data_IF_693985399659
#
_entry.id   IF_693985399659
#
_cell.length_a   1.000
_cell.length_b   1.000
_cell.length_c   1.000
_cell.angle_alpha   90.00
_cell.angle_beta   90.00
_cell.angle_gamma   90.00
#
_symmetry.space_group_name_H-M   'P 1'
#
loop_
_entity.id
_entity.type
_entity.pdbx_description
1 polymer ?
#
# COMPACT_ATOMS: atom_id res chain seq x y z
N UNK A 1 18.71 -20.93 -8.97
CA UNK A 1 18.43 -20.39 -7.64
C UNK A 1 17.94 -19.22 -7.55
N UNK A 2 16.44 -19.61 -7.55
CA UNK A 2 15.43 -18.03 -7.99
C UNK A 2 16.19 -16.85 -7.33
N UNK A 3 16.38 -15.98 -8.07
CA UNK A 3 16.68 -14.99 -7.18
C UNK A 3 15.48 -13.49 -7.35
N UNK A 4 15.01 -13.28 -5.96
CA UNK A 4 14.26 -12.81 -5.57
C UNK A 4 14.33 -10.74 -4.59
N UNK A 5 14.03 -10.04 -5.15
CA UNK A 5 13.56 -8.95 -4.66
C UNK A 5 12.37 -8.41 -3.75
N UNK A 6 12.91 -8.01 -2.78
CA UNK A 6 11.90 -7.53 -1.81
C UNK A 6 11.87 -6.18 -1.71
N UNK A 7 11.05 -5.42 -2.58
CA UNK A 7 10.85 -3.62 -2.53
C UNK A 7 10.09 -3.14 -0.87
N UNK A 8 10.74 -2.37 -0.22
CA UNK A 8 9.98 -1.38 0.56
C UNK A 8 10.34 -0.36 0.80
N UNK A 9 9.61 0.87 0.99
CA UNK A 9 9.67 2.29 1.49
C UNK A 9 11.31 2.72 1.97
N UNK A 10 11.70 3.99 0.89
CA UNK A 10 12.90 4.40 1.78
C UNK A 10 13.51 4.53 3.14
N UNK A 11 12.38 5.19 3.83
CA UNK A 11 12.48 4.92 5.11
C UNK A 11 12.05 3.80 6.39
N UNK A 12 12.19 2.68 5.59
CA UNK A 12 11.61 1.64 6.23
C UNK A 12 12.78 1.27 8.17
N UNK A 13 14.32 1.87 7.64
CA UNK A 13 15.14 1.45 8.87
C UNK A 13 14.78 1.97 9.73
N UNK A 14 14.29 3.71 9.51
CA UNK A 14 14.41 5.07 10.48
C UNK A 14 12.69 4.79 11.14
N UNK A 15 12.29 4.25 10.45
CA UNK A 15 10.52 4.13 10.87
C UNK A 15 10.05 2.64 10.57
N UNK A 16 10.77 1.87 11.73
CA UNK A 16 10.10 0.44 11.45
C UNK A 16 8.18 0.20 11.70
N UNK A 17 7.87 -0.19 10.81
CA UNK A 17 6.58 -0.45 10.93
C UNK A 17 5.88 -2.09 10.25
N UNK A 18 4.56 -2.04 10.81
CA UNK A 18 3.74 -3.60 10.36
C UNK A 18 4.18 -3.95 8.94
N UNK A 19 4.81 -3.35 8.00
CA UNK A 19 5.34 -3.91 7.19
C UNK A 19 6.32 -4.09 6.71
N UNK A 20 7.44 -3.39 7.80
CA UNK A 20 9.30 -3.83 7.94
C UNK A 20 9.09 -5.44 8.68
N UNK A 21 8.35 -5.58 10.08
CA UNK A 21 8.20 -6.95 10.53
C UNK A 21 7.54 -8.09 9.50
N UNK A 22 6.68 -7.45 8.89
CA UNK A 22 6.22 -8.50 7.96
C UNK A 22 7.45 -8.90 6.82
N UNK A 23 7.75 -8.19 6.26
CA UNK A 23 8.96 -8.21 5.17
C UNK A 23 9.85 -9.25 5.69
N UNK A 24 10.58 -8.88 6.78
CA UNK A 24 11.73 -9.60 7.38
C UNK A 24 11.47 -11.06 7.72
N UNK A 25 10.13 -11.47 8.17
CA UNK A 25 9.35 -12.65 9.00
C UNK A 25 9.85 -13.30 8.11
N UNK A 26 8.63 -12.71 6.80
CA UNK A 26 8.45 -13.23 5.14
C UNK A 26 9.97 -13.59 4.23
N UNK A 27 11.04 -12.91 4.15
CA UNK A 27 12.06 -13.39 3.95
C UNK A 27 12.66 -14.69 4.81
N UNK A 28 12.47 -14.52 6.23
CA UNK A 28 13.59 -15.31 7.08
C UNK A 28 12.65 -16.79 6.46
N UNK A 29 11.42 -17.25 6.64
CA UNK A 29 10.47 -18.21 6.36
C UNK A 29 10.75 -18.61 5.18
N UNK A 30 10.97 -18.13 3.82
CA UNK A 30 11.10 -18.08 2.38
C UNK A 30 12.04 -18.57 2.25
N UNK A 31 13.49 -18.23 2.73
CA UNK A 31 15.01 -18.49 3.30
C UNK A 31 15.10 -19.96 3.19
N UNK A 32 14.31 -20.15 4.45
CA UNK A 32 14.55 -21.19 5.04
C UNK A 32 13.63 -22.60 4.47
N UNK A 33 12.84 -22.53 3.93
CA UNK A 33 11.64 -23.43 3.51
C UNK A 33 12.46 -23.55 1.65
N UNK A 34 13.02 -22.65 1.20
CA UNK A 34 13.07 -22.62 -0.28
C UNK A 34 14.71 -22.39 -0.66
N UNK A 35 15.22 -22.93 -1.93
CA UNK A 35 16.63 -22.98 -2.17
C UNK A 35 16.69 -21.62 -3.49
N UNK A 36 16.58 -20.45 -2.58
CA UNK A 36 16.53 -18.67 -3.47
C UNK A 36 17.35 -17.72 -2.23
N UNK A 37 17.41 -16.97 -3.21
CA UNK A 37 18.37 -15.83 -2.78
C UNK A 37 17.48 -14.63 -2.66
N UNK A 38 16.84 -13.67 -1.38
CA UNK A 38 16.20 -12.79 -1.18
C UNK A 38 17.23 -11.43 -1.24
N UNK A 39 16.54 -10.47 -2.24
CA UNK A 39 17.39 -9.07 -1.74
C UNK A 39 16.67 -7.93 -1.37
N UNK A 40 17.03 -7.25 -0.23
CA UNK A 40 15.80 -6.56 0.53
C UNK A 40 16.33 -5.22 -0.10
N UNK A 41 15.96 -4.28 -0.77
CA UNK A 41 15.81 -2.86 -1.66
C UNK A 41 14.84 -1.78 -1.33
N UNK A 42 15.60 -0.64 -1.17
CA UNK A 42 14.91 -0.20 -1.19
C UNK A 42 14.67 1.78 -2.17
N UNK A 43 15.75 1.11 -2.68
CA UNK A 43 15.64 2.31 -4.21
C UNK A 43 15.18 1.42 -5.49
N UNK A 44 14.18 2.13 -6.35
CA UNK A 44 13.29 1.03 -7.38
C UNK A 44 14.72 0.62 -8.50
N UNK A 45 15.96 1.63 -8.53
CA UNK A 45 17.17 1.48 -9.60
C UNK A 45 17.77 0.24 -9.79
N UNK A 46 17.81 -0.35 -8.76
CA UNK A 46 18.38 -1.32 -8.04
C UNK A 46 17.99 -2.70 -8.52
N UNK A 47 16.84 -2.63 -8.96
CA UNK A 47 15.91 -3.91 -10.05
C UNK A 47 16.71 -3.98 -11.46
N UNK A 48 16.93 -2.96 -12.36
CA UNK A 48 17.37 -3.13 -13.09
C UNK A 48 19.39 -2.77 -13.17
N UNK A 49 19.83 -3.49 -11.96
CA UNK A 49 20.86 -3.68 -12.05
C UNK A 49 21.09 -5.46 -11.60
N UNK A 50 19.83 -5.91 -10.42
CA UNK A 50 19.85 -7.07 -9.88
C UNK A 50 19.71 -7.84 -10.88
N UNK A 51 18.53 -7.33 -11.92
CA UNK A 51 17.77 -8.84 -12.70
C UNK A 51 17.12 -9.76 -12.14
N UNK A 52 16.08 -10.05 -11.35
CA UNK A 52 15.83 -10.37 -10.18
C UNK A 52 14.53 -11.64 -11.22
N UNK A 53 14.26 -13.08 -11.03
CA UNK A 53 13.18 -13.02 -11.52
C UNK A 53 11.68 -12.80 -10.57
N UNK A 54 11.95 -12.50 -9.78
CA UNK A 54 10.06 -12.07 -8.94
C UNK A 54 10.66 -11.01 -8.23
N UNK A 55 10.13 -10.19 -8.30
CA UNK A 55 9.79 -8.39 -7.50
C UNK A 55 8.61 -8.67 -6.52
N UNK A 56 9.20 -8.67 -5.73
CA UNK A 56 8.20 -8.77 -4.76
C UNK A 56 8.08 -7.20 -3.81
N UNK A 57 6.56 -6.93 -4.16
CA UNK A 57 6.77 -5.12 -3.25
C UNK A 57 5.94 -4.91 -2.42
N UNK A 58 6.05 -4.74 -1.31
CA UNK A 58 5.44 -4.59 0.03
C UNK A 58 4.35 -3.25 0.33
N UNK A 59 3.53 -3.41 0.59
CA UNK A 59 2.78 -2.31 0.75
C UNK A 59 2.37 -1.68 -0.58
N UNK A 60 1.16 -1.12 -0.83
CA UNK A 60 0.39 -0.69 -1.53
C UNK A 60 -0.27 1.07 -1.31
N UNK A 61 -0.03 1.33 0.45
CA UNK A 61 -0.65 2.48 1.07
C UNK A 61 0.87 3.33 0.53
N UNK A 62 1.80 3.10 0.34
CA UNK A 62 2.97 3.66 -0.47
C UNK A 62 2.93 3.69 -2.26
N UNK A 63 1.53 4.17 -2.07
CA UNK A 63 1.65 3.94 -4.06
C UNK A 63 2.87 4.70 -4.76
N UNK A 64 3.08 5.65 -4.58
CA UNK A 64 4.08 6.28 -5.28
C UNK A 64 5.19 5.71 -5.51
N UNK A 65 5.55 5.17 -4.36
CA UNK A 65 7.14 4.45 -4.27
C UNK A 65 6.98 2.33 -4.46
N UNK A 66 6.03 2.26 -4.31
CA UNK A 66 5.13 0.94 -5.16
C UNK A 66 5.12 0.81 -6.40
N UNK A 67 4.69 2.19 -6.89
CA UNK A 67 4.54 2.11 -8.37
C UNK A 67 6.13 2.10 -9.06
N UNK A 68 7.12 2.95 -8.47
CA UNK A 68 8.62 3.13 -9.23
C UNK A 68 8.89 1.61 -9.35
N UNK A 69 8.76 0.92 -8.27
CA UNK A 69 9.18 -0.50 -8.07
C UNK A 69 8.76 -1.69 -9.34
N UNK A 70 7.01 -1.49 -9.08
CA UNK A 70 6.48 -1.97 -10.54
C UNK A 70 6.95 -1.89 -11.88
N UNK A 71 7.45 -0.20 -12.29
CA UNK A 71 7.56 -0.02 -13.51
C UNK A 71 8.91 -0.35 -13.51
N UNK A 72 9.53 -0.73 -12.88
CA UNK A 72 11.00 -1.06 -12.97
C UNK A 72 11.11 -1.96 -13.25
N UNK A 73 10.00 -3.28 -12.41
CA UNK A 73 10.45 -4.89 -12.81
C UNK A 73 9.64 -4.92 -14.16
N UNK A 74 8.55 -4.21 -14.39
CA UNK A 74 8.39 -5.17 -15.88
C UNK A 74 8.26 -4.08 -16.59
N UNK A 75 9.79 -3.69 -16.97
CA UNK A 75 11.01 -3.14 -18.12
C UNK A 75 11.57 -4.13 -17.86
N UNK A 76 12.12 -5.28 -16.91
CA UNK A 76 12.83 -6.20 -17.04
C UNK A 76 12.07 -7.59 -17.46
N UNK A 77 10.61 -7.75 -17.25
CA UNK A 77 9.78 -8.57 -17.65
C UNK A 77 9.57 -9.60 -16.18
N UNK A 78 9.95 -9.48 -15.20
CA UNK A 78 10.29 -9.51 -13.60
C UNK A 78 8.68 -10.02 -13.27
N UNK A 79 8.41 -11.80 -12.69
CA UNK A 79 7.09 -11.89 -12.27
C UNK A 79 6.63 -11.12 -11.02
N UNK A 80 5.70 -9.78 -10.92
CA UNK A 80 5.46 -9.26 -10.21
C UNK A 80 4.74 -9.53 -8.99
N UNK A 81 4.64 -9.67 -7.30
CA UNK A 81 4.05 -9.72 -6.46
C UNK A 81 3.81 -8.67 -5.65
N UNK A 82 2.60 -8.37 -5.25
CA UNK A 82 2.08 -7.19 -3.96
C UNK A 82 1.64 -8.22 -2.63
N UNK A 83 2.82 -7.49 -1.32
CA UNK A 83 2.07 -7.95 -0.09
C UNK A 83 1.24 -6.47 0.00
N UNK A 84 -0.50 -6.40 -0.01
CA UNK A 84 -0.84 -5.42 -0.26
C UNK A 84 -0.76 -4.42 0.89
N UNK A 85 -0.80 -5.33 2.55
CA UNK A 85 -0.42 -4.55 3.86
C UNK A 85 -1.40 -3.24 3.49
N UNK A 86 -3.01 -3.31 3.48
CA UNK A 86 -4.26 -2.25 3.32
C UNK A 86 -4.91 -2.10 4.25
N UNK A 87 -5.42 -1.04 5.03
CA UNK A 87 -6.50 -0.93 5.84
C UNK A 87 -7.06 0.52 5.69
N UNK A 88 -8.31 0.33 5.84
CA UNK A 88 -9.15 1.62 5.16
C UNK A 88 -8.77 2.67 6.51
N UNK A 89 -8.63 3.66 6.11
CA UNK A 89 -8.07 4.86 6.98
C UNK A 89 -8.63 5.85 6.93
N UNK A 90 -10.14 5.68 6.50
CA UNK A 90 -11.20 6.81 6.71
C UNK A 90 -11.78 7.22 8.19
N UNK A 91 -11.40 6.62 8.81
CA UNK A 91 -11.38 7.03 10.38
C UNK A 91 -10.50 7.82 10.92
N UNK A 92 -9.07 7.40 10.41
CA UNK A 92 -8.24 7.87 10.49
C UNK A 92 -7.74 8.99 10.41
N UNK A 93 -8.16 9.97 9.05
CA UNK A 93 -8.28 10.78 9.04
C UNK A 93 -9.62 11.37 9.09
N UNK A 94 -10.84 11.14 9.36
CA UNK A 94 -11.50 11.93 10.65
C UNK A 94 -11.23 12.69 11.74
N UNK A 95 -10.61 11.38 12.46
CA UNK A 95 -10.71 11.81 13.65
C UNK A 95 -9.46 12.47 14.08
N UNK A 96 -8.38 12.85 12.87
CA UNK A 96 -6.71 13.55 12.68
C UNK A 96 -7.45 14.80 12.24
N UNK A 97 -8.21 15.35 11.57
CA UNK A 97 -8.95 16.50 11.43
C UNK A 97 -9.53 16.94 12.73
N UNK A 98 -10.48 16.10 13.12
CA UNK A 98 -11.20 16.94 14.83
C UNK A 98 -10.07 17.51 15.61
N UNK A 99 -9.29 16.12 15.73
CA UNK A 99 -8.37 17.04 16.96
C UNK A 99 -7.44 17.72 16.50
N UNK A 100 -7.39 18.50 15.19
CA UNK A 100 -6.72 19.52 15.10
C UNK A 100 -7.79 20.50 14.65
N UNK A 101 -8.90 20.32 15.27
CA UNK A 101 -9.54 21.55 15.22
C UNK A 101 -9.81 21.33 17.13
N UNK A 102 -9.34 20.59 17.58
CA UNK A 102 -9.67 20.68 19.30
C UNK A 102 -10.44 19.89 19.43
N UNK A 103 -11.63 19.05 18.71
CA UNK A 103 -12.43 18.44 19.03
C UNK A 103 -12.85 17.24 19.23
N UNK A 104 -12.90 16.39 19.71
CA UNK A 104 -13.20 15.20 20.52
C UNK A 104 -14.24 14.41 20.73
N UNK A 105 -15.00 14.36 19.45
CA UNK A 105 -16.51 13.41 19.20
C UNK A 105 -16.45 12.18 19.79
N UNK A 106 -17.31 12.33 20.77
CA UNK A 106 -17.89 11.14 21.43
C UNK A 106 -18.91 10.10 20.99
N UNK A 107 -19.22 8.81 21.32
CA UNK A 107 -20.24 8.45 21.60
C UNK A 107 -21.30 9.05 20.28
N UNK A 108 -22.93 9.19 20.09
CA UNK A 108 -23.73 9.40 19.57
C UNK A 108 -23.38 10.59 18.01
N UNK A 109 -22.40 11.34 19.03
CA UNK A 109 -22.38 13.02 18.23
C UNK A 109 -20.96 12.55 17.05
N UNK A 110 -19.98 10.84 17.19
CA UNK A 110 -18.84 11.05 16.16
C UNK A 110 -19.62 10.30 15.13
N UNK A 111 -20.53 9.86 15.12
CA UNK A 111 -21.51 9.04 13.87
C UNK A 111 -21.85 10.01 12.88
N UNK A 112 -22.53 11.52 13.46
CA UNK A 112 -22.84 12.21 13.17
C UNK A 112 -22.00 13.45 12.17
N UNK A 113 -20.98 14.25 13.32
CA UNK A 113 -19.64 14.34 12.34
C UNK A 113 -18.92 14.08 11.27
N UNK A 114 -18.77 12.47 11.36
CA UNK A 114 -18.26 11.97 10.43
C UNK A 114 -18.96 11.93 9.28
N UNK A 115 -20.56 11.49 9.26
CA UNK A 115 -21.06 11.83 8.48
C UNK A 115 -21.24 13.12 7.59
N UNK A 116 -21.04 13.91 8.45
CA UNK A 116 -21.04 15.30 7.86
C UNK A 116 -19.69 15.58 7.17
N UNK A 117 -18.35 15.34 7.42
CA UNK A 117 -17.03 15.42 7.61
C UNK A 117 -17.02 14.63 6.35
N UNK A 118 -17.27 13.33 5.97
CA UNK A 118 -17.31 12.70 4.33
C UNK A 118 -18.46 13.08 3.53
N UNK A 119 -19.50 13.75 3.66
CA UNK A 119 -20.57 14.61 3.00
C UNK A 119 -19.84 15.92 2.22
N UNK A 120 -18.75 16.50 3.15
CA UNK A 120 -18.49 17.48 3.13
C UNK A 120 -16.79 17.63 2.37
N UNK A 121 -16.58 16.39 2.24
CA UNK A 121 -15.04 15.48 1.95
C UNK A 121 -15.71 15.55 0.30
N UNK A 122 -17.01 15.00 -0.11
CA UNK A 122 -17.42 14.74 -1.50
C UNK A 122 -17.68 15.64 -2.17
N UNK A 123 -18.21 16.68 -1.49
CA UNK A 123 -18.24 18.18 -2.50
C UNK A 123 -17.27 18.69 -2.67
N UNK A 124 -16.29 18.80 -1.39
CA UNK A 124 -14.65 19.10 -1.73
C UNK A 124 -14.16 18.40 -3.08
N UNK A 125 -14.45 17.13 -3.06
CA UNK A 125 -13.98 16.27 -4.62
C UNK A 125 -14.26 16.47 -5.71
N UNK A 126 -15.81 17.17 -5.74
CA UNK A 126 -16.05 17.39 -6.85
C UNK A 126 -15.92 18.70 -7.53
N UNK A 127 -15.83 19.80 -6.47
CA UNK A 127 -15.17 20.95 -6.85
C UNK A 127 -13.36 20.92 -7.23
N UNK A 128 -13.11 20.38 -6.08
CA UNK A 128 -11.35 21.09 -6.31
C UNK A 128 -10.30 19.58 -6.51
N UNK A 129 -11.38 18.56 -6.73
CA UNK A 129 -10.11 17.11 -6.72
C UNK A 129 -9.46 16.83 -5.26
N UNK A 130 -9.87 17.35 -4.44
CA UNK A 130 -9.65 17.30 -3.38
C UNK A 130 -10.38 16.98 -2.12
N UNK A 131 -10.03 15.74 -0.93
CA UNK A 131 -8.14 15.21 -0.94
C UNK A 131 -8.60 14.33 -2.36
N UNK A 132 -7.49 13.95 -3.02
CA UNK A 132 -6.80 12.91 -3.94
C UNK A 132 -7.47 11.65 -4.05
N UNK A 133 -7.20 10.55 -2.56
CA UNK A 133 -7.56 9.59 -2.13
C UNK A 133 -8.90 9.30 -2.12
N UNK A 134 -9.69 10.30 -2.00
CA UNK A 134 -11.53 10.14 -2.13
C UNK A 134 -12.04 10.58 -3.73
N UNK A 135 -10.89 10.82 -4.64
CA UNK A 135 -11.16 11.01 -5.84
C UNK A 135 -11.88 9.70 -6.75
N UNK A 136 -12.61 9.62 -7.80
CA UNK A 136 -12.72 8.48 -8.61
C UNK A 136 -11.47 7.85 -9.33
N UNK A 137 -11.17 9.17 -9.88
CA UNK A 137 -9.55 8.96 -10.29
C UNK A 137 -8.06 8.14 -9.17
N UNK A 138 -8.62 8.76 -8.18
CA UNK A 138 -7.26 7.63 -7.41
C UNK A 138 -7.79 5.96 -6.66
N UNK A 139 -9.17 6.10 -7.32
CA UNK A 139 -9.81 4.56 -6.94
C UNK A 139 -9.26 3.99 -8.32
N UNK A 140 -9.98 4.20 -9.23
CA UNK A 140 -8.98 3.93 -10.88
C UNK A 140 -8.02 3.90 -11.01
N UNK A 141 -6.88 4.63 -10.58
CA UNK A 141 -5.48 4.43 -10.44
C UNK A 141 -5.32 3.23 -9.75
N UNK A 142 -5.63 3.00 -8.63
CA UNK A 142 -5.56 2.32 -7.53
C UNK A 142 -5.89 0.56 -8.37
N UNK A 143 -6.72 0.89 -8.75
CA UNK A 143 -7.27 -0.48 -9.56
C UNK A 143 -6.71 -0.73 -10.62
N UNK A 144 -5.87 0.16 -11.42
CA UNK A 144 -4.94 -0.19 -12.90
C UNK A 144 -3.73 -0.64 -12.01
N UNK A 145 -3.50 -0.03 -10.85
CA UNK A 145 -2.16 -0.65 -10.09
C UNK A 145 -2.13 -1.81 -9.76
N UNK A 146 -3.09 -2.22 -9.29
CA UNK A 146 -3.31 -3.68 -8.95
C UNK A 146 -3.51 -4.20 -9.87
N UNK A 147 -4.49 -4.16 -11.10
CA UNK A 147 -4.18 -4.95 -11.89
C UNK A 147 -2.94 -5.05 -12.72
N UNK A 148 -2.04 -4.57 -12.61
CA UNK A 148 -0.37 -5.10 -13.09
C UNK A 148 0.12 -5.81 -12.71
N UNK A 149 -0.26 -6.17 -11.33
CA UNK A 149 0.21 -7.18 -10.50
C UNK A 149 0.11 -8.43 -10.93
N UNK A 150 1.33 -9.35 -11.23
CA UNK A 150 0.33 -11.19 -11.49
C UNK A 150 0.45 -12.36 -10.50
N UNK A 151 0.28 -11.62 -9.15
CA UNK A 151 0.12 -12.30 -7.83
C UNK A 151 -0.20 -11.27 -6.77
N UNK A 152 -1.28 -11.14 -6.55
CA UNK A 152 -1.60 -10.73 -4.89
C UNK A 152 -1.16 -11.66 -3.50
N UNK A 153 -0.79 -11.03 -2.74
CA UNK A 153 -0.56 -11.45 -1.33
C UNK A 153 -1.22 -10.90 -0.25
N UNK A 154 -2.74 -10.64 0.37
CA UNK A 154 -3.17 -9.83 1.00
C UNK A 154 -2.58 -10.64 2.33
N UNK A 155 -2.57 -10.04 3.78
CA UNK A 155 -1.85 -10.66 4.86
C UNK A 155 -3.65 -11.29 5.50
N UNK A 156 -4.41 -11.16 5.31
CA UNK A 156 -6.17 -11.90 5.76
C UNK A 156 -7.18 -11.56 4.88
N UNK A 157 -7.89 -13.00 4.98
CA UNK A 157 -9.14 -12.62 3.91
C UNK A 157 -9.84 -11.16 4.44
N UNK A 158 -10.19 -10.66 5.05
CA UNK A 158 -10.93 -9.09 5.21
C UNK A 158 -10.21 -7.94 4.58
N UNK A 159 -8.78 -8.23 4.85
CA UNK A 159 -7.87 -7.32 3.63
C UNK A 159 -8.37 -7.24 2.02
N UNK A 160 -8.59 -8.62 1.60
CA UNK A 160 -8.94 -9.15 0.73
C UNK A 160 -10.00 -8.47 0.53
N UNK A 161 -10.96 -8.57 1.03
CA UNK A 161 -12.58 -8.10 0.99
C UNK A 161 -12.55 -6.63 0.71
N UNK A 162 -12.23 -6.46 2.00
CA UNK A 162 -11.73 -4.52 1.39
C UNK A 162 -11.50 -3.73 0.26
N UNK A 163 -10.17 -4.64 -0.23
CA UNK A 163 -9.37 -4.36 -1.33
C UNK A 163 -10.47 -4.51 -2.45
N UNK A 164 -11.03 -5.56 -2.74
CA UNK A 164 -12.54 -6.07 -3.57
C UNK A 164 -13.31 -4.67 -3.46
N UNK A 165 -13.44 -4.48 -2.41
CA UNK A 165 -14.68 -3.63 -2.22
C UNK A 165 -14.33 -2.00 -2.85
N UNK A 166 -12.83 -1.53 -2.37
CA UNK A 166 -13.01 -0.12 -2.39
C UNK A 166 -12.32 -0.04 -3.81
N UNK A 167 -11.86 -1.18 -4.87
CA UNK A 167 -10.97 -0.69 -5.75
C UNK A 167 -11.51 -1.91 -7.07
#
# INVERSE_FOLDING_TARGET
MINVVFCIRKDWKERPGGDVIQLVETKNAIESAYKCSINIISDPDEILNIHPDIVHIFNMQTFEESKLFLTKAKQIGAFCVLSTVYWDMHDAFFVNAMQKMHIYPSGKYFELLKRVFHLTCKVSVSIINKPYSLTNKYRKDMANFLGEFDAWLPNSEEEYEIIQREF
#
